data_IF_683839954871
#
_entry.id   IF_683839954871
#
_cell.length_a   1.000
_cell.length_b   1.000
_cell.length_c   1.000
_cell.angle_alpha   90.00
_cell.angle_beta   90.00
_cell.angle_gamma   90.00
#
_symmetry.space_group_name_H-M   'P 1'
#
loop_
_entity.id
_entity.type
_entity.pdbx_description
1 polymer ?
#
# COMPACT_ATOMS: atom_id res chain seq x y z
N UNK A 1 14.11 -59.61 44.95
CA UNK A 1 13.88 -59.68 47.04
C UNK A 1 15.50 -59.11 47.82
N UNK A 2 14.95 -58.34 48.50
CA UNK A 2 14.70 -57.92 49.64
C UNK A 2 14.78 -56.04 49.69
N UNK A 3 13.71 -55.46 50.41
CA UNK A 3 13.68 -54.48 50.60
C UNK A 3 14.84 -53.83 52.32
N UNK A 4 15.34 -52.83 51.81
CA UNK A 4 15.91 -51.76 53.25
C UNK A 4 15.42 -50.96 54.22
N UNK A 5 14.93 -50.90 55.06
CA UNK A 5 14.25 -50.26 56.35
C UNK A 5 14.92 -48.83 56.54
N UNK A 6 14.71 -47.79 57.41
CA UNK A 6 15.22 -46.32 57.13
C UNK A 6 15.65 -46.26 58.35
N UNK A 7 16.65 -45.37 59.21
CA UNK A 7 17.35 -44.76 59.91
C UNK A 7 17.30 -43.52 60.18
N UNK A 8 16.66 -42.94 61.08
CA UNK A 8 16.90 -41.45 61.51
C UNK A 8 17.69 -41.17 61.90
N UNK A 9 18.57 -40.02 61.84
CA UNK A 9 19.58 -39.31 62.73
C UNK A 9 19.34 -38.10 62.52
N UNK A 10 19.25 -37.69 64.59
CA UNK A 10 19.19 -36.25 65.27
C UNK A 10 20.07 -35.15 64.44
N UNK A 11 19.29 -34.20 65.02
CA UNK A 11 20.39 -33.21 64.92
C UNK A 11 21.67 -32.50 65.89
N UNK A 12 22.17 -31.56 65.36
CA UNK A 12 23.46 -30.95 65.75
C UNK A 12 23.45 -29.55 65.69
N UNK A 13 23.81 -28.78 66.49
CA UNK A 13 23.70 -27.62 66.48
C UNK A 13 24.04 -26.49 65.72
N UNK A 14 23.57 -25.37 65.39
CA UNK A 14 24.33 -24.28 64.62
C UNK A 14 25.14 -23.00 65.34
N UNK A 15 26.76 -22.65 64.92
CA UNK A 15 27.57 -21.28 65.11
C UNK A 15 27.10 -20.35 64.10
N UNK A 16 26.95 -19.26 64.25
CA UNK A 16 26.77 -18.25 63.32
C UNK A 16 28.18 -17.75 62.64
N UNK A 17 27.93 -17.36 61.24
CA UNK A 17 28.83 -16.89 60.17
C UNK A 17 28.97 -15.53 60.45
N UNK A 18 30.38 -14.67 59.87
CA UNK A 18 30.33 -13.40 60.09
C UNK A 18 29.38 -12.35 58.73
N UNK A 19 28.71 -11.59 59.37
CA UNK A 19 28.30 -10.50 58.24
C UNK A 19 29.26 -10.20 57.43
N UNK A 20 28.91 -10.37 55.73
CA UNK A 20 29.49 -9.57 54.41
C UNK A 20 29.05 -8.60 54.55
N UNK A 21 29.96 -7.38 54.48
CA UNK A 21 29.25 -6.00 54.32
C UNK A 21 28.88 -6.10 53.26
N UNK A 22 27.64 -5.92 52.44
CA UNK A 22 27.33 -5.76 51.00
C UNK A 22 27.61 -4.18 50.68
N UNK A 23 28.28 -4.21 49.73
CA UNK A 23 28.17 -2.90 48.88
C UNK A 23 27.13 -2.10 48.76
N UNK A 24 26.82 -1.20 49.08
CA UNK A 24 25.63 -0.35 48.88
C UNK A 24 25.84 0.85 47.39
N UNK A 25 25.50 -0.38 46.19
CA UNK A 25 25.24 -0.18 44.98
C UNK A 25 23.74 -0.11 44.69
N UNK A 26 22.49 0.50 45.44
CA UNK A 26 21.81 1.15 45.02
C UNK A 26 21.69 2.55 44.24
N UNK A 27 21.85 2.82 42.59
CA UNK A 27 21.79 3.36 41.84
C UNK A 27 20.66 3.52 41.62
N UNK A 28 19.46 3.88 41.81
CA UNK A 28 18.02 4.19 41.78
C UNK A 28 18.20 5.30 40.84
N UNK A 29 18.78 4.08 39.24
CA UNK A 29 17.83 4.48 38.08
C UNK A 29 16.62 3.95 37.53
N UNK A 30 16.01 5.09 37.73
CA UNK A 30 14.48 4.90 37.60
C UNK A 30 14.61 4.88 36.22
N UNK A 31 14.31 3.21 36.08
CA UNK A 31 14.39 2.54 34.80
C UNK A 31 13.05 2.87 34.23
N UNK A 32 12.46 4.08 33.67
CA UNK A 32 11.17 3.75 32.27
C UNK A 32 11.21 2.91 31.76
N UNK A 33 10.40 1.88 31.32
CA UNK A 33 11.20 0.85 30.27
C UNK A 33 10.40 1.69 28.97
N UNK A 34 11.25 1.81 27.55
CA UNK A 34 10.76 2.40 26.69
C UNK A 34 9.70 2.24 26.49
N UNK A 35 8.74 3.03 25.95
CA UNK A 35 7.35 2.63 25.48
C UNK A 35 7.58 1.77 24.54
N UNK A 36 6.80 0.34 24.73
CA UNK A 36 6.68 -0.54 23.69
C UNK A 36 5.63 -0.21 22.73
N UNK A 37 6.77 -0.06 21.45
CA UNK A 37 6.47 0.41 20.05
C UNK A 37 5.41 -0.70 19.36
N UNK A 38 4.57 -0.62 19.02
CA UNK A 38 3.25 -1.24 18.39
C UNK A 38 3.79 -1.91 16.97
N UNK A 39 3.97 -2.98 16.84
CA UNK A 39 3.96 -3.55 15.34
C UNK A 39 4.18 -2.74 14.07
N UNK A 40 2.69 -1.50 13.92
CA UNK A 40 2.34 -0.39 13.27
C UNK A 40 3.28 0.49 13.31
N UNK A 41 3.65 1.08 14.49
CA UNK A 41 4.65 1.93 14.26
C UNK A 41 6.18 1.53 14.09
N UNK A 42 6.25 0.36 14.35
CA UNK A 42 8.25 -0.82 13.80
C UNK A 42 7.77 -0.69 12.39
N UNK A 43 6.74 -1.48 11.47
CA UNK A 43 6.63 -1.21 10.25
C UNK A 43 6.69 -0.02 9.74
N UNK A 44 5.81 1.17 10.28
CA UNK A 44 6.06 2.34 9.61
C UNK A 44 7.13 3.17 9.46
N UNK A 45 8.09 2.56 10.94
CA UNK A 45 9.88 3.24 11.07
C UNK A 45 10.42 2.31 10.15
N UNK A 46 10.05 1.61 9.43
CA UNK A 46 10.59 0.86 8.23
C UNK A 46 10.21 0.95 6.92
N UNK A 47 9.47 1.16 6.67
CA UNK A 47 8.83 2.11 5.46
C UNK A 47 9.04 3.58 5.29
N UNK A 48 9.42 4.14 6.37
CA UNK A 48 9.70 5.38 6.07
C UNK A 48 11.32 5.35 5.92
N UNK A 49 12.37 4.79 6.05
CA UNK A 49 13.75 4.76 5.28
C UNK A 49 13.65 5.10 3.41
N UNK A 50 12.54 4.26 2.95
CA UNK A 50 12.39 4.24 1.82
C UNK A 50 11.68 5.63 1.40
N UNK A 51 10.89 5.84 2.07
CA UNK A 51 10.12 6.94 1.51
C UNK A 51 9.33 7.47 2.81
N UNK A 52 10.11 8.66 3.02
CA UNK A 52 10.31 9.37 4.53
C UNK A 52 8.64 9.89 4.88
N UNK A 53 7.72 9.85 3.61
CA UNK A 53 6.66 10.91 3.67
C UNK A 53 5.72 9.96 3.69
N UNK A 54 5.79 8.86 4.55
CA UNK A 54 4.47 8.01 4.66
C UNK A 54 3.95 8.25 5.88
N UNK A 55 2.62 8.75 5.44
CA UNK A 55 1.71 9.17 6.71
C UNK A 55 1.40 8.16 7.96
N UNK A 56 0.65 6.83 7.33
CA UNK A 56 -0.28 5.69 7.51
C UNK A 56 -0.20 4.56 6.90
N UNK A 57 -0.17 2.97 7.09
CA UNK A 57 -0.24 2.01 6.67
C UNK A 57 -1.90 1.42 6.77
N UNK A 58 -2.43 1.26 5.49
CA UNK A 58 -4.05 1.40 5.20
C UNK A 58 -4.15 0.20 5.25
N UNK A 59 -3.27 -0.74 4.60
CA UNK A 59 -3.51 -2.50 4.49
C UNK A 59 -2.28 -2.96 4.48
N UNK A 60 -1.98 -4.81 4.78
CA UNK A 60 -1.23 -4.81 5.10
C UNK A 60 -1.53 -6.25 4.53
N UNK A 61 -0.50 -7.06 3.48
CA UNK A 61 -0.50 -8.56 3.13
C UNK A 61 0.91 -9.24 3.41
N UNK A 62 0.71 -10.64 4.19
CA UNK A 62 1.64 -11.05 4.84
C UNK A 62 2.59 -11.83 3.89
N UNK A 63 2.00 -12.07 2.50
CA UNK A 63 3.35 -12.85 1.74
C UNK A 63 2.36 -12.28 0.44
N UNK A 64 3.23 -11.63 -0.20
CA UNK A 64 2.58 -11.33 -1.96
C UNK A 64 3.88 -11.39 -3.06
N UNK A 65 3.67 -11.82 -3.79
CA UNK A 65 4.66 -12.46 -5.17
C UNK A 65 4.69 -11.67 -6.05
N UNK A 66 5.45 -11.10 -6.83
CA UNK A 66 5.42 -10.05 -7.71
C UNK A 66 5.68 -10.87 -9.33
N UNK A 67 4.52 -10.54 -9.88
CA UNK A 67 5.12 -11.26 -11.68
C UNK A 67 5.13 -10.26 -12.63
N UNK A 68 5.95 -10.11 -13.40
CA UNK A 68 6.29 -8.81 -14.67
C UNK A 68 5.27 -10.00 -15.93
N UNK A 69 4.35 -8.86 -16.60
CA UNK A 69 4.11 -9.60 -17.51
C UNK A 69 5.79 -8.81 -19.21
N UNK A 70 6.31 -10.00 -19.91
CA UNK A 70 6.90 -9.50 -20.93
C UNK A 70 5.90 -9.79 -22.34
N UNK A 71 5.99 -9.17 -23.09
CA UNK A 71 5.37 -9.12 -24.63
C UNK A 71 6.28 -10.32 -25.04
N UNK A 72 5.74 -11.10 -26.12
CA UNK A 72 4.44 -11.21 -26.37
C UNK A 72 3.22 -11.81 -25.56
N UNK A 73 3.32 -12.85 -24.59
CA UNK A 73 2.60 -13.16 -24.10
C UNK A 73 3.22 -14.06 -22.69
N UNK A 74 4.06 -13.57 -22.38
CA UNK A 74 5.00 -14.46 -21.16
C UNK A 74 4.40 -13.60 -19.45
N UNK A 75 3.83 -14.20 -18.39
CA UNK A 75 4.44 -13.49 -17.25
C UNK A 75 5.81 -14.96 -16.69
N UNK A 76 6.22 -13.86 -16.01
CA UNK A 76 7.51 -14.26 -15.04
C UNK A 76 7.34 -13.91 -13.59
N UNK A 77 7.95 -14.98 -12.84
CA UNK A 77 7.93 -14.80 -11.68
C UNK A 77 9.54 -13.87 -11.34
N UNK A 78 9.03 -12.47 -10.65
CA UNK A 78 10.28 -11.72 -10.92
C UNK A 78 11.14 -12.26 -9.31
N UNK A 79 10.86 -12.99 -8.46
CA UNK A 79 11.93 -13.40 -7.58
C UNK A 79 11.61 -12.77 -6.41
N UNK A 80 10.59 -11.33 -5.96
CA UNK A 80 10.34 -10.61 -5.48
C UNK A 80 9.62 -11.31 -4.83
N UNK A 81 9.47 -11.70 -3.30
CA UNK A 81 8.32 -12.33 -2.34
C UNK A 81 8.86 -11.61 -0.94
N UNK A 82 7.34 -11.10 -0.26
CA UNK A 82 7.00 -11.05 1.24
C UNK A 82 6.14 -9.86 1.20
N UNK A 83 6.40 -8.86 2.57
CA UNK A 83 4.93 -8.70 2.92
C UNK A 83 5.20 -6.95 2.42
N UNK A 84 3.36 -7.24 1.39
CA UNK A 84 3.19 -6.18 0.99
C UNK A 84 2.15 -5.33 2.00
N UNK A 85 2.45 -3.87 1.60
CA UNK A 85 2.00 -2.73 2.37
C UNK A 85 1.25 -1.77 1.57
N UNK A 86 -0.04 -1.42 1.69
CA UNK A 86 -1.04 -0.11 0.79
C UNK A 86 -0.29 1.34 2.25
N UNK A 87 -0.12 2.08 1.83
CA UNK A 87 0.19 3.04 2.28
C UNK A 87 -0.34 4.80 2.02
N UNK A 88 -0.62 5.81 3.18
CA UNK A 88 -0.99 6.78 2.46
C UNK A 88 0.12 7.92 2.77
N UNK A 89 0.43 8.94 1.34
CA UNK A 89 1.92 9.49 1.87
C UNK A 89 0.87 10.54 2.54
N UNK A 90 2.12 12.11 2.34
CA UNK A 90 1.56 13.47 2.90
C UNK A 90 1.14 13.65 1.38
N UNK A 91 0.02 14.36 0.93
CA UNK A 91 -0.45 14.97 0.10
C UNK A 91 0.42 15.66 -0.91
N UNK A 92 0.42 15.88 -1.93
CA UNK A 92 1.28 16.78 -2.99
C UNK A 92 1.39 18.14 -2.55
N UNK A 93 2.53 18.76 -2.20
CA UNK A 93 2.85 20.02 -1.59
C UNK A 93 1.87 21.36 -2.48
N UNK A 94 1.85 21.00 -3.95
CA UNK A 94 1.04 22.29 -4.61
C UNK A 94 -0.43 21.65 -4.94
N UNK A 95 -0.30 21.25 -4.93
CA UNK A 95 -2.32 20.24 -5.82
C UNK A 95 -3.05 19.93 -4.32
N UNK A 96 -2.25 19.67 -3.59
CA UNK A 96 -2.99 18.92 -2.25
C UNK A 96 -3.29 17.56 -2.77
N UNK A 97 -3.49 16.69 -3.74
CA UNK A 97 -3.80 15.84 -4.30
C UNK A 97 -3.31 14.53 -3.10
N UNK A 98 -3.93 13.74 -3.09
CA UNK A 98 -3.85 12.68 -2.32
C UNK A 98 -3.16 11.47 -3.02
N UNK A 99 -2.15 10.77 -2.16
CA UNK A 99 -0.54 10.10 -2.82
C UNK A 99 -0.71 9.19 -2.04
N UNK A 100 -0.97 7.65 -2.68
CA UNK A 100 -0.67 6.67 -2.19
C UNK A 100 0.85 5.51 -2.95
N UNK A 101 1.20 4.62 -2.38
CA UNK A 101 1.72 3.76 -2.25
C UNK A 101 1.82 2.40 -2.02
N UNK A 102 2.47 1.50 -2.96
CA UNK A 102 2.14 -0.18 -3.11
C UNK A 102 3.98 -0.33 -2.51
N UNK A 103 3.87 -0.89 -1.63
CA UNK A 103 5.45 -1.39 -1.36
C UNK A 103 5.52 -2.58 -0.78
N UNK A 104 6.75 -3.65 -1.57
CA UNK A 104 6.60 -5.10 -1.28
C UNK A 104 8.15 -4.94 -0.76
N UNK A 105 8.18 -5.35 0.42
CA UNK A 105 9.65 -5.48 1.01
C UNK A 105 10.18 -6.86 0.95
N UNK A 106 10.95 -7.16 0.24
CA UNK A 106 11.47 -8.63 -0.13
C UNK A 106 12.17 -8.94 0.96
N UNK A 107 11.77 -10.63 1.17
CA UNK A 107 12.48 -11.44 2.61
C UNK A 107 13.55 -11.73 1.71
N UNK A 108 14.05 -12.29 0.29
CA UNK A 108 15.17 -12.97 0.42
C UNK A 108 16.57 -11.83 -0.51
N UNK A 109 15.93 -10.70 -0.72
CA UNK A 109 16.90 -9.86 -0.95
C UNK A 109 16.98 -8.40 -0.60
N UNK A 110 17.51 -7.39 -0.78
CA UNK A 110 17.56 -5.75 -0.85
C UNK A 110 16.43 -5.39 -1.79
N UNK A 111 15.77 -5.85 -2.82
CA UNK A 111 15.24 -5.49 -4.31
C UNK A 111 13.82 -5.91 -3.82
N UNK A 112 13.48 -4.14 -3.40
CA UNK A 112 11.57 -4.17 -2.77
C UNK A 112 11.16 -3.61 -4.22
N UNK A 113 9.92 -3.65 -4.05
CA UNK A 113 8.99 -3.31 -5.04
C UNK A 113 8.66 -1.63 -4.66
N UNK A 114 8.65 -0.90 -5.02
CA UNK A 114 8.13 0.57 -4.48
C UNK A 114 7.46 1.18 -5.58
N UNK A 115 5.98 1.25 -5.88
CA UNK A 115 5.00 1.78 -6.48
C UNK A 115 4.20 3.05 -6.51
N UNK A 116 4.41 4.35 -6.75
CA UNK A 116 3.63 5.27 -6.45
C UNK A 116 2.42 5.08 -7.13
N UNK A 117 0.90 4.96 -6.52
CA UNK A 117 -0.20 4.34 -7.24
C UNK A 117 -0.58 5.69 -8.20
N UNK A 118 -0.06 6.80 -7.75
CA UNK A 118 -0.70 7.86 -8.65
C UNK A 118 0.03 7.64 -10.41
N UNK A 119 0.96 7.01 -10.32
CA UNK A 119 2.03 6.42 -11.85
C UNK A 119 0.97 5.79 -12.55
N UNK A 120 0.25 4.67 -11.50
CA UNK A 120 -0.55 3.37 -12.17
C UNK A 120 -1.28 3.99 -13.32
N UNK A 121 -1.63 3.66 -14.65
CA UNK A 121 -2.33 3.77 -15.78
C UNK A 121 -3.58 3.23 -14.99
N UNK A 122 -3.60 1.91 -14.57
CA UNK A 122 -5.11 1.27 -14.57
C UNK A 122 -4.60 -0.01 -13.45
N UNK A 123 -5.50 -0.32 -12.96
CA UNK A 123 -5.41 -1.49 -12.59
C UNK A 123 -6.93 -2.70 -12.47
N UNK A 124 -6.50 -3.94 -12.26
CA UNK A 124 -7.05 -4.93 -12.93
C UNK A 124 -7.61 -6.03 -11.42
N UNK A 125 -8.99 -6.43 -11.19
CA UNK A 125 -8.91 -7.04 -10.11
C UNK A 125 -9.38 -8.48 -10.58
N UNK A 126 -8.41 -9.49 -10.79
CA UNK A 126 -8.76 -10.83 -10.99
C UNK A 126 -9.34 -11.80 -9.71
N UNK A 127 -9.96 -13.36 -9.97
CA UNK A 127 -9.62 -13.82 -8.41
C UNK A 127 -8.68 -14.37 -7.61
N UNK A 128 -7.36 -13.92 -8.57
CA UNK A 128 -5.94 -14.33 -7.96
C UNK A 128 -5.04 -13.31 -7.65
N UNK A 129 -5.17 -12.57 -8.82
CA UNK A 129 -4.26 -11.40 -8.79
C UNK A 129 -4.67 -9.84 -8.83
N UNK A 130 -4.21 -8.78 -8.45
CA UNK A 130 -3.93 -7.28 -8.92
C UNK A 130 -3.33 -7.51 -9.75
N UNK A 131 -3.27 -6.67 -11.45
CA UNK A 131 -2.83 -6.88 -12.47
C UNK A 131 -2.66 -5.04 -12.46
N UNK A 132 -1.42 -4.61 -12.55
CA UNK A 132 -1.25 -2.91 -12.43
C UNK A 132 -0.26 -2.57 -13.73
N UNK A 133 -1.48 -1.52 -14.59
CA UNK A 133 0.15 -1.11 -15.70
C UNK A 133 0.30 0.25 -15.54
N UNK A 134 1.88 0.19 -15.41
CA UNK A 134 2.21 1.78 -15.32
C UNK A 134 3.08 2.11 -16.07
N UNK A 135 3.74 3.27 -16.12
CA UNK A 135 5.00 3.56 -16.82
C UNK A 135 6.33 3.80 -15.91
N UNK A 136 7.17 3.16 -16.14
CA UNK A 136 8.68 3.22 -15.34
C UNK A 136 9.76 3.48 -16.49
N UNK A 137 11.00 4.03 -16.00
CA UNK A 137 12.07 4.49 -16.94
C UNK A 137 13.00 3.22 -17.54
N UNK A 138 13.23 2.97 -18.50
CA UNK A 138 13.88 2.26 -19.09
C UNK A 138 15.31 2.14 -18.64
N UNK A 139 16.30 1.52 -18.83
CA UNK A 139 17.85 1.36 -18.84
C UNK A 139 18.44 2.51 -20.09
N UNK A 140 17.58 2.49 -21.74
CA UNK A 140 17.75 3.65 -21.96
C UNK A 140 17.11 5.11 -21.87
N UNK A 141 16.79 5.03 -20.73
CA UNK A 141 16.38 6.54 -20.45
C UNK A 141 14.73 6.81 -21.08
N UNK A 142 14.00 5.95 -21.99
CA UNK A 142 13.07 5.89 -22.43
C UNK A 142 11.53 5.33 -21.04
N UNK A 143 10.58 5.86 -21.28
CA UNK A 143 9.45 5.51 -20.69
C UNK A 143 9.20 3.74 -21.12
N UNK A 144 8.83 3.33 -20.49
CA UNK A 144 8.17 1.71 -20.36
C UNK A 144 7.25 1.73 -20.32
N UNK A 145 6.33 1.13 -20.80
CA UNK A 145 4.86 0.28 -20.31
C UNK A 145 5.70 -1.24 -19.55
N UNK A 146 5.27 -1.01 -18.02
CA UNK A 146 5.11 -2.08 -17.50
C UNK A 146 3.91 -3.25 -16.87
N UNK A 147 3.55 -4.25 -16.98
CA UNK A 147 2.55 -5.08 -16.06
C UNK A 147 3.07 -5.46 -15.15
N UNK A 148 2.44 -5.45 -14.09
CA UNK A 148 2.63 -6.29 -12.67
C UNK A 148 1.56 -6.94 -12.61
N UNK A 149 1.43 -7.93 -12.04
CA UNK A 149 0.70 -8.88 -11.72
C UNK A 149 1.28 -9.28 -9.95
N UNK A 150 0.29 -8.82 -9.44
CA UNK A 150 0.25 -9.01 -7.28
C UNK A 150 -0.08 -10.36 -7.17
N UNK A 151 0.10 -11.25 -6.62
CA UNK A 151 -0.56 -12.32 -6.65
C UNK A 151 -0.02 -12.43 -4.50
N UNK A 152 -1.39 -12.43 -3.66
CA UNK A 152 -1.40 -12.49 -2.09
C UNK A 152 -1.42 -13.29 -1.76
N UNK A 153 -0.74 -14.20 -0.78
CA UNK A 153 -1.78 -15.55 -0.08
C UNK A 153 -2.46 -14.94 1.21
N UNK A 154 -3.58 -15.79 0.88
CA UNK A 154 -4.82 -15.69 1.76
C UNK A 154 -4.81 -16.17 3.39
N UNK A 155 -4.19 -15.48 4.00
CA UNK A 155 -4.11 -16.50 5.43
C UNK A 155 -5.37 -16.50 5.96
N UNK A 156 -6.32 -15.65 5.27
CA UNK A 156 -7.62 -15.69 5.60
C UNK A 156 -8.77 -15.87 4.30
N UNK A 157 -9.64 -15.91 4.42
CA UNK A 157 -11.04 -16.36 3.30
C UNK A 157 -11.13 -14.75 2.59
N UNK A 158 -10.65 -13.65 3.04
CA UNK A 158 -11.31 -12.31 3.02
C UNK A 158 -9.80 -11.34 2.70
N UNK A 159 -9.01 -12.11 3.18
CA UNK A 159 -7.42 -11.33 3.69
C UNK A 159 -6.95 -10.52 2.01
N UNK A 160 -6.74 -11.65 0.78
CA UNK A 160 -6.68 -11.19 0.03
C UNK A 160 -7.86 -10.05 -1.11
N UNK A 161 -9.13 -10.30 -0.82
CA UNK A 161 -10.20 -9.52 -1.20
C UNK A 161 -9.88 -7.77 -0.82
N UNK A 162 -9.80 -7.56 0.74
CA UNK A 162 -9.46 -6.71 1.52
C UNK A 162 -8.52 -5.62 0.67
N UNK A 163 -7.38 -6.63 0.44
CA UNK A 163 -5.97 -6.04 -0.06
C UNK A 163 -6.37 -5.44 -1.37
N UNK A 164 -6.53 -6.86 -2.12
CA UNK A 164 -7.08 -5.94 -3.43
C UNK A 164 -8.17 -4.92 -3.84
N UNK A 165 -9.06 -4.48 -2.63
CA UNK A 165 -9.95 -3.41 -2.83
C UNK A 165 -8.90 -2.51 -2.11
N UNK A 166 -8.14 -2.39 -1.25
CA UNK A 166 -8.00 -1.46 -0.83
C UNK A 166 -7.09 -0.88 -2.19
N UNK A 167 -5.88 -1.58 -2.56
CA UNK A 167 -5.34 -1.21 -4.00
C UNK A 167 -5.64 -0.46 -4.90
N UNK A 168 -7.45 -1.13 -4.86
CA UNK A 168 -8.05 -0.16 -6.38
C UNK A 168 -8.36 0.39 -5.96
N UNK A 169 -8.93 1.11 -4.28
CA UNK A 169 -9.37 2.15 -4.27
C UNK A 169 -8.66 3.68 -3.71
N UNK A 170 -7.10 3.43 -3.39
CA UNK A 170 -6.27 3.62 -3.30
C UNK A 170 -5.64 4.44 -4.59
N UNK A 171 -5.82 3.70 -5.30
CA UNK A 171 -5.55 4.02 -7.13
C UNK A 171 -6.67 5.21 -7.62
N UNK A 172 -8.03 4.59 -7.08
CA UNK A 172 -9.11 5.40 -8.12
C UNK A 172 -8.92 6.64 -7.03
N UNK A 173 -8.58 6.93 -5.61
CA UNK A 173 -8.69 8.32 -4.87
C UNK A 173 -7.38 9.19 -5.61
N UNK A 174 -6.05 8.62 -5.90
CA UNK A 174 -4.93 8.95 -6.20
C UNK A 174 -5.37 9.53 -8.04
N UNK A 175 -5.93 8.91 -8.46
CA UNK A 175 -6.46 9.82 -10.09
C UNK A 175 -7.75 10.83 -9.94
N UNK A 176 -8.42 10.45 -8.76
CA UNK A 176 -9.70 11.72 -8.97
C UNK A 176 -8.77 13.00 -8.36
N UNK A 177 -7.68 13.11 -7.63
CA UNK A 177 -7.46 14.06 -7.64
C UNK A 177 -6.31 15.01 -8.38
N UNK A 178 -5.74 14.31 -9.54
CA UNK A 178 -5.28 14.49 -10.64
C UNK A 178 -6.33 15.46 -12.01
N UNK A 179 -7.27 15.28 -12.00
CA UNK A 179 -8.08 15.97 -12.90
C UNK A 179 -9.23 17.01 -11.83
N UNK A 180 -8.50 18.22 -12.26
CA UNK A 180 -9.76 18.90 -11.76
C UNK A 180 -10.95 18.46 -12.36
N UNK A 181 -12.22 19.07 -11.42
CA UNK A 181 -13.30 18.57 -12.07
C UNK A 181 -13.78 20.24 -13.22
N UNK A 182 -13.63 19.79 -14.39
CA UNK A 182 -14.25 21.05 -15.89
C UNK A 182 -14.97 21.98 -14.49
N UNK A 183 -14.86 22.95 -13.87
CA UNK A 183 -15.55 23.86 -13.32
C UNK A 183 -16.33 24.53 -14.59
N UNK A 184 -17.90 24.04 -14.29
CA UNK A 184 -18.58 24.39 -15.39
C UNK A 184 -18.94 25.53 -14.65
N UNK A 185 -17.73 26.73 -15.30
CA UNK A 185 -18.87 28.36 -14.63
C UNK A 185 -19.49 28.65 -15.14
N UNK A 186 -21.39 27.87 -15.09
CA UNK A 186 -22.03 28.56 -15.43
C UNK A 186 -22.27 30.40 -14.66
N UNK A 187 -21.31 31.28 -14.91
CA UNK A 187 -21.82 32.36 -14.71
C UNK A 187 -23.58 32.66 -15.00
N UNK A 188 -24.54 32.06 -15.02
CA UNK A 188 -25.79 32.89 -14.50
C UNK A 188 -26.07 34.39 -14.18
N UNK A 189 -25.55 35.18 -15.66
CA UNK A 189 -25.83 36.72 -15.34
C UNK A 189 -27.26 37.04 -15.35
N UNK A 190 -28.07 37.23 -14.24
CA UNK A 190 -29.38 37.45 -14.23
C UNK A 190 -29.51 39.46 -14.13
N UNK A 191 -29.65 40.19 -14.90
CA UNK A 191 -29.61 41.34 -14.52
C UNK A 191 -29.94 42.47 -15.28
N UNK A 192 -30.02 42.35 -16.53
CA UNK A 192 -30.75 43.61 -17.01
C UNK A 192 -31.40 43.79 -18.32
N UNK A 193 -32.59 43.93 -18.72
CA UNK A 193 -33.22 44.37 -19.73
C UNK A 193 -33.35 44.74 -21.23
N UNK A 194 -33.94 44.06 -21.77
CA UNK A 194 -34.53 44.30 -22.79
C UNK A 194 -33.96 44.91 -24.18
N UNK A 195 -34.15 45.41 -25.34
CA UNK A 195 -34.68 44.28 -26.45
C UNK A 195 -34.06 44.54 -27.69
N UNK A 196 -33.32 43.85 -29.11
CA UNK A 196 -33.70 43.92 -29.98
C UNK A 196 -32.75 42.96 -31.20
N UNK A 197 -33.37 42.23 -31.77
CA UNK A 197 -33.33 41.94 -33.52
C UNK A 197 -31.92 41.17 -33.73
N UNK A 198 -32.17 40.17 -34.38
CA UNK A 198 -31.24 39.39 -35.57
C UNK A 198 -31.00 38.19 -35.71
N UNK A 199 -31.85 37.75 -36.59
CA UNK A 199 -31.61 36.34 -37.34
C UNK A 199 -29.96 35.85 -37.41
N UNK A 200 -30.08 34.45 -37.24
CA UNK A 200 -29.26 33.70 -38.06
C UNK A 200 -28.71 32.25 -37.40
N UNK A 201 -28.55 31.22 -38.00
CA UNK A 201 -28.31 30.24 -37.78
C UNK A 201 -27.20 29.35 -37.25
N UNK A 202 -26.56 28.89 -36.02
CA UNK A 202 -26.05 27.35 -37.14
C UNK A 202 -26.31 26.66 -35.01
N UNK A 203 -26.68 25.11 -35.29
CA UNK A 203 -26.45 24.61 -34.16
C UNK A 203 -25.54 23.72 -34.34
N UNK A 204 -24.11 23.98 -33.75
CA UNK A 204 -22.78 23.25 -32.87
C UNK A 204 -23.11 22.07 -32.02
N UNK A 205 -23.69 21.50 -32.33
CA UNK A 205 -23.90 20.22 -30.70
C UNK A 205 -22.37 19.53 -30.56
N UNK A 206 -22.26 20.22 -29.25
CA UNK A 206 -20.93 19.81 -28.73
C UNK A 206 -20.57 18.19 -28.41
N UNK A 207 -20.07 17.54 -29.62
CA UNK A 207 -19.19 16.26 -29.01
C UNK A 207 -19.82 15.45 -27.73
N UNK A 208 -20.83 14.74 -28.61
CA UNK A 208 -21.15 13.21 -28.03
C UNK A 208 -19.79 12.30 -27.76
N UNK A 209 -19.37 11.99 -26.69
CA UNK A 209 -18.29 10.64 -26.14
C UNK A 209 -18.57 9.72 -26.48
N UNK A 210 -18.10 9.04 -27.97
CA UNK A 210 -18.70 7.59 -28.26
C UNK A 210 -18.15 6.92 -27.28
N UNK A 211 -18.52 5.57 -27.12
CA UNK A 211 -18.01 4.61 -26.46
C UNK A 211 -17.34 3.63 -27.77
N UNK A 212 -16.36 2.59 -26.89
CA UNK A 212 -15.47 1.75 -27.87
C UNK A 212 -16.63 0.58 -28.00
N UNK A 213 -17.61 0.70 -27.59
CA UNK A 213 -19.28 -0.92 -28.35
C UNK A 213 -19.32 0.20 -29.71
N UNK A 214 -19.73 1.37 -29.47
CA UNK A 214 -20.26 2.21 -30.94
C UNK A 214 -19.27 2.15 -32.18
N UNK A 215 -18.03 2.10 -31.88
CA UNK A 215 -16.51 2.06 -32.75
C UNK A 215 -16.32 0.61 -33.24
N UNK A 216 -16.81 -0.31 -32.73
CA UNK A 216 -16.66 -2.01 -33.15
C UNK A 216 -17.81 -2.59 -33.19
N UNK A 217 -19.07 -2.02 -33.39
CA UNK A 217 -19.94 -3.22 -32.80
C UNK A 217 -21.06 -3.13 -34.92
N UNK A 218 -19.82 -3.32 -35.80
CA UNK A 218 -20.20 -4.30 -37.13
C UNK A 218 -19.36 -4.51 -37.60
N UNK A 219 -19.28 -6.18 -37.59
CA UNK A 219 -19.11 -7.32 -38.60
C UNK A 219 -19.85 -8.27 -38.39
N UNK A 220 -20.56 -8.47 -39.47
CA UNK A 220 -21.53 -9.42 -39.97
C UNK A 220 -23.03 -9.11 -40.41
N UNK A 221 -23.21 -9.21 -41.06
CA UNK A 221 -23.45 -10.50 -42.25
C UNK A 221 -23.95 -9.87 -43.48
N UNK A 222 -23.41 -10.53 -44.91
CA UNK A 222 -24.13 -10.92 -45.64
C UNK A 222 -22.56 -11.47 -46.88
#
# INVERSE_FOLDING_TARGET
MTPRRPRQRQNHHAQPTPLVQASDYESDVNYNPPATRTNTELNLSVLRRYIPHIQSILSIAANAVIYYFTPPQSWEKSGIEGTLFVCQCEPAPVTGAERFCLVVLNRRSLDNVILDLSQTEDVELTSEYVILRFQERGEDWQMEDKIMGVWMHADKDDTREINSLMIKECWQRARATKEPDPVVQNYNNEGMGSPQVGNGAEGAVPGRRLSLGELFGQRGLS
#
